data_IF_780008347147
#
_entry.id   IF_780008347147
#
_cell.length_a   1.000
_cell.length_b   1.000
_cell.length_c   1.000
_cell.angle_alpha   90.00
_cell.angle_beta   90.00
_cell.angle_gamma   90.00
#
_symmetry.space_group_name_H-M   'P 1'
#
loop_
_entity.id
_entity.type
_entity.pdbx_description
1 polymer ?
#
# COMPACT_ATOMS: atom_id res chain seq x y z
N UNK A 1 8.93 -10.88 24.77
CA UNK A 1 9.15 -9.98 23.68
C UNK A 1 9.14 -9.21 23.21
N UNK A 2 10.58 -10.20 22.95
CA UNK A 2 11.50 -9.70 22.14
C UNK A 2 10.71 -10.11 20.70
N UNK A 3 9.95 -11.47 20.65
CA UNK A 3 9.36 -12.05 19.35
C UNK A 3 8.53 -11.50 18.80
N UNK A 4 8.28 -10.77 18.88
CA UNK A 4 7.52 -9.41 18.22
C UNK A 4 8.12 -9.06 17.07
N UNK A 5 9.59 -9.08 17.46
CA UNK A 5 10.64 -7.80 16.84
C UNK A 5 10.95 -9.01 15.89
N UNK A 6 10.76 -10.31 15.46
CA UNK A 6 11.21 -11.51 14.62
C UNK A 6 10.15 -11.42 13.84
N UNK A 7 8.55 -10.75 14.10
CA UNK A 7 7.82 -10.66 12.89
C UNK A 7 7.54 -9.64 12.11
N UNK A 8 9.20 -8.49 13.06
CA UNK A 8 8.98 -7.21 11.77
C UNK A 8 9.05 -7.17 10.45
N UNK A 9 10.20 -8.21 10.39
CA UNK A 9 10.96 -8.00 8.80
C UNK A 9 9.97 -8.66 7.78
N UNK A 10 8.36 -9.15 8.11
CA UNK A 10 7.99 -8.70 7.48
C UNK A 10 6.89 -7.73 6.47
N UNK A 11 7.07 -7.12 7.97
CA UNK A 11 6.30 -5.58 7.55
C UNK A 11 7.24 -4.42 6.55
N UNK A 12 8.47 -4.94 6.86
CA UNK A 12 10.02 -4.27 6.41
C UNK A 12 10.34 -4.78 5.12
N UNK A 13 9.21 -5.31 4.13
CA UNK A 13 9.86 -5.82 3.01
C UNK A 13 9.97 -4.64 2.05
N UNK A 14 10.44 -4.86 1.23
CA UNK A 14 10.39 -3.67 -0.01
C UNK A 14 9.25 -2.74 -0.10
N UNK A 15 8.79 -1.52 0.16
CA UNK A 15 7.59 -0.99 -0.55
C UNK A 15 7.52 -1.12 -2.12
N UNK A 16 6.20 -0.75 -2.59
CA UNK A 16 5.25 -1.40 -3.25
C UNK A 16 6.24 -0.38 -4.32
N UNK A 17 6.39 -0.69 -5.58
CA UNK A 17 7.17 0.24 -6.62
C UNK A 17 6.57 1.20 -7.38
N UNK A 18 6.79 2.09 -7.07
CA UNK A 18 5.80 3.07 -8.46
C UNK A 18 4.26 3.16 -7.62
N UNK A 19 4.42 3.05 -6.26
CA UNK A 19 2.94 3.75 -5.65
C UNK A 19 2.72 3.87 -4.33
N UNK A 20 1.95 4.81 -4.39
CA UNK A 20 1.94 5.61 -3.11
C UNK A 20 0.57 5.56 -3.17
N UNK A 21 0.40 6.21 -1.56
CA UNK A 21 -0.93 6.83 -0.92
C UNK A 21 -1.02 8.12 -0.62
N UNK A 22 -2.12 9.06 -0.92
CA UNK A 22 -2.23 10.43 -0.46
C UNK A 22 -3.54 10.09 0.54
N UNK A 23 -3.51 11.04 1.67
CA UNK A 23 -4.53 11.47 1.98
C UNK A 23 -4.43 12.31 3.07
N UNK A 24 -5.58 13.53 3.35
CA UNK A 24 -5.50 14.34 4.03
C UNK A 24 -5.44 14.29 5.20
N UNK A 25 -4.70 15.48 6.17
CA UNK A 25 -4.87 14.95 7.40
C UNK A 25 -5.02 16.72 7.83
N UNK A 26 -5.84 17.03 8.47
CA UNK A 26 -6.64 18.05 9.44
C UNK A 26 -5.83 18.76 10.52
N UNK A 27 -5.08 19.77 10.38
CA UNK A 27 -4.76 20.97 11.54
C UNK A 27 -5.33 21.75 11.78
N UNK A 28 -6.23 21.69 12.90
CA UNK A 28 -7.08 22.99 13.25
C UNK A 28 -8.09 23.27 12.08
N UNK A 29 -9.19 24.57 12.41
CA UNK A 29 -10.11 24.22 11.55
C UNK A 29 -10.16 24.70 9.66
N UNK A 30 -8.95 24.90 9.88
CA UNK A 30 -8.87 25.75 8.22
C UNK A 30 -8.10 25.11 7.38
N UNK A 31 -7.23 24.08 8.25
CA UNK A 31 -5.73 23.64 7.56
C UNK A 31 -5.69 22.37 7.16
N UNK A 32 -5.97 21.65 5.85
CA UNK A 32 -5.31 20.66 5.36
C UNK A 32 -4.17 20.24 4.97
N UNK A 33 -3.56 18.81 5.35
CA UNK A 33 -2.42 18.87 4.79
C UNK A 33 -2.25 17.75 4.11
N UNK A 34 -1.95 17.67 2.58
CA UNK A 34 -1.78 16.66 1.80
C UNK A 34 -0.58 16.02 2.28
N UNK A 35 -1.35 14.61 2.61
CA UNK A 35 0.67 13.85 3.57
C UNK A 35 0.45 12.36 1.98
N UNK A 36 1.46 12.18 1.80
CA UNK A 36 2.00 11.11 1.12
C UNK A 36 2.24 9.62 1.79
N UNK A 37 2.02 8.49 1.80
CA UNK A 37 2.54 7.15 2.46
C UNK A 37 3.22 6.49 1.92
N UNK A 38 4.04 5.12 1.96
CA UNK A 38 4.42 4.47 1.25
C UNK A 38 3.88 3.30 1.64
N UNK A 39 3.10 2.59 0.69
CA UNK A 39 2.51 1.17 0.52
C UNK A 39 3.67 0.04 0.65
N UNK A 40 3.22 -1.03 1.10
CA UNK A 40 3.75 -2.45 1.57
C UNK A 40 2.80 -3.76 1.12
N UNK A 41 1.86 -3.30 1.25
CA UNK A 41 0.64 -4.75 0.75
C UNK A 41 -0.56 -4.09 0.42
N UNK A 42 -1.00 -4.42 -0.93
CA UNK A 42 -1.83 -4.05 -1.73
C UNK A 42 -2.72 -5.39 -1.80
N UNK A 43 -4.25 -5.64 -1.80
CA UNK A 43 -4.58 -6.24 -1.74
C UNK A 43 -6.11 -6.25 -2.52
N UNK A 44 -7.50 -6.43 -2.95
CA UNK A 44 -8.48 -5.98 -2.92
C UNK A 44 -9.62 -5.53 -2.01
N UNK A 45 -8.86 -6.00 -0.54
CA UNK A 45 -9.57 -5.55 0.71
C UNK A 45 -8.83 -4.88 1.79
N UNK A 46 -7.76 -4.52 0.99
CA UNK A 46 -6.91 -3.64 2.20
C UNK A 46 -5.33 -3.24 1.71
N UNK A 47 -4.49 -2.90 2.38
CA UNK A 47 -3.21 -2.56 2.36
C UNK A 47 -2.57 -2.19 3.57
N UNK A 48 -1.03 -2.13 3.37
CA UNK A 48 -0.37 -2.17 4.31
C UNK A 48 0.33 -0.64 3.96
N UNK A 49 0.37 0.64 4.78
CA UNK A 49 1.08 1.79 4.49
C UNK A 49 1.74 2.17 5.73
N UNK A 50 2.65 3.33 5.73
CA UNK A 50 3.84 3.54 6.78
C UNK A 50 3.38 4.73 6.29
N UNK A 51 3.35 5.74 7.69
CA UNK A 51 3.24 7.25 7.82
C UNK A 51 3.99 7.20 9.33
N UNK A 52 4.40 8.80 9.22
CA UNK A 52 4.89 9.38 10.54
C UNK A 52 3.07 9.70 11.42
N UNK A 53 2.18 10.02 10.54
CA UNK A 53 0.59 10.31 10.98
C UNK A 53 0.52 9.44 11.89
N UNK A 54 -0.69 9.82 12.72
CA UNK A 54 -0.61 9.03 13.98
C UNK A 54 -2.66 8.55 13.51
N UNK A 55 -2.80 7.62 13.65
CA UNK A 55 -3.98 7.10 13.77
C UNK A 55 -4.49 6.10 14.47
N UNK A 56 -6.01 5.62 14.74
CA UNK A 56 -5.88 4.95 15.98
C UNK A 56 -6.83 3.58 15.40
N UNK A 57 -6.54 2.69 15.86
CA UNK A 57 -7.90 1.34 15.35
C UNK A 57 -8.96 2.15 15.30
N UNK A 58 -9.50 1.77 14.08
CA UNK A 58 -10.82 2.36 14.23
C UNK A 58 -11.25 3.59 13.82
N UNK A 59 -9.83 4.00 12.98
CA UNK A 59 -10.18 5.19 12.67
C UNK A 59 -10.32 4.71 11.48
N UNK A 60 -11.35 6.04 10.34
CA UNK A 60 -11.32 5.90 9.19
C UNK A 60 -10.13 6.96 8.45
N UNK A 61 -10.20 6.71 7.50
CA UNK A 61 -9.29 7.45 6.50
C UNK A 61 -9.27 7.34 5.19
N UNK A 62 -9.44 8.68 3.97
CA UNK A 62 -10.01 8.28 3.00
C UNK A 62 -8.96 8.54 1.69
N UNK A 63 -8.43 7.57 0.83
CA UNK A 63 -7.15 7.05 0.32
C UNK A 63 -7.17 7.45 -0.77
N UNK A 64 -6.11 8.44 -1.68
CA UNK A 64 -6.22 8.11 -3.03
C UNK A 64 -4.89 7.22 -3.06
N UNK A 65 -5.05 6.06 -3.94
CA UNK A 65 -3.61 5.42 -4.85
C UNK A 65 -3.62 6.06 -6.21
N UNK A 66 -2.12 6.09 -6.17
CA UNK A 66 -1.45 6.50 -7.43
C UNK A 66 -0.51 5.43 -7.80
N UNK A 67 -0.68 5.23 -9.03
CA UNK A 67 0.27 4.26 -9.56
C UNK A 67 0.69 4.90 -10.92
N UNK A 68 2.35 5.18 -10.86
CA UNK A 68 3.28 5.68 -11.69
C UNK A 68 3.65 4.88 -12.79
N UNK A 69 3.16 4.84 -14.26
CA UNK A 69 3.33 4.29 -15.44
C UNK A 69 4.28 5.40 -16.16
N UNK A 70 4.74 4.60 -17.21
CA UNK A 70 5.83 5.22 -17.84
C UNK A 70 5.17 6.52 -18.27
N UNK A 71 3.96 6.54 -19.17
CA UNK A 71 3.30 6.85 -19.95
C UNK A 71 1.76 7.58 -19.19
N UNK A 72 1.64 7.21 -18.28
CA UNK A 72 0.17 7.39 -17.52
C UNK A 72 0.11 7.27 -16.11
N UNK A 73 -0.83 7.61 -15.63
CA UNK A 73 -1.01 7.38 -14.07
C UNK A 73 -2.35 6.51 -13.79
N UNK A 74 -2.40 5.63 -13.13
CA UNK A 74 -3.72 5.56 -12.42
C UNK A 74 -4.07 5.82 -10.96
N UNK A 75 -5.23 6.20 -10.78
CA UNK A 75 -5.29 7.06 -9.56
C UNK A 75 -6.59 6.38 -9.29
N UNK A 76 -6.81 6.06 -7.78
CA UNK A 76 -7.94 5.33 -7.54
C UNK A 76 -8.31 6.17 -6.27
N UNK A 77 -9.41 7.11 -6.15
CA UNK A 77 -9.33 8.27 -5.56
C UNK A 77 -10.77 7.70 -4.17
N UNK A 78 -10.86 8.01 -3.54
CA UNK A 78 -11.89 8.24 -2.38
C UNK A 78 -12.20 6.68 -2.01
N UNK A 79 -10.68 6.03 -1.60
CA UNK A 79 -11.06 4.59 -1.29
C UNK A 79 -11.06 4.72 0.52
N UNK A 80 -12.40 4.81 1.17
CA UNK A 80 -12.36 4.63 2.20
C UNK A 80 -11.63 3.39 2.84
N UNK A 81 -11.12 3.62 4.19
CA UNK A 81 -10.33 2.54 4.90
C UNK A 81 -10.29 2.63 6.27
N UNK A 82 -10.25 1.79 6.80
CA UNK A 82 -10.53 1.53 8.10
C UNK A 82 -9.37 1.15 8.89
N UNK A 83 -8.67 1.98 9.65
CA UNK A 83 -7.27 1.31 10.55
C UNK A 83 -8.10 0.15 11.50
N UNK A 84 -7.29 -1.45 11.02
CA UNK A 84 -7.74 -2.16 11.98
C UNK A 84 -6.47 -2.50 12.87
N UNK A 85 -5.28 -1.98 12.21
CA UNK A 85 -3.89 -2.72 13.14
C UNK A 85 -2.95 -1.32 13.30
N UNK A 86 -2.29 -1.01 14.19
CA UNK A 86 -1.13 -0.41 13.85
C UNK A 86 0.15 -0.61 14.86
N UNK A 87 1.11 -0.28 14.27
CA UNK A 87 2.60 -1.05 14.72
C UNK A 87 3.52 0.14 14.46
N UNK A 88 4.35 0.33 15.39
CA UNK A 88 5.09 1.29 15.56
C UNK A 88 6.81 0.65 15.08
N UNK A 89 7.25 1.67 14.44
CA UNK A 89 8.57 1.34 14.01
C UNK A 89 9.18 2.64 13.95
N UNK A 90 10.75 2.75 14.50
CA UNK A 90 10.95 4.11 15.04
C UNK A 90 10.10 5.19 14.97
N UNK A 91 10.49 6.16 14.03
CA UNK A 91 9.45 7.58 14.19
C UNK A 91 8.19 7.15 12.97
N UNK A 92 8.23 5.99 12.68
CA UNK A 92 7.05 5.95 11.86
C UNK A 92 5.80 4.90 12.55
N UNK A 93 4.97 4.84 11.91
CA UNK A 93 4.06 3.35 12.04
C UNK A 93 3.76 2.84 10.64
N UNK A 94 3.22 1.75 10.91
CA UNK A 94 2.61 0.49 9.73
C UNK A 94 1.49 0.32 10.20
N UNK A 95 0.39 0.78 9.42
CA UNK A 95 -0.72 0.85 9.54
C UNK A 95 -1.74 -0.29 8.60
N UNK A 96 -2.12 -1.39 9.13
CA UNK A 96 -3.22 -2.25 8.63
C UNK A 96 -4.85 -1.27 8.15
N UNK A 97 -4.96 -1.11 6.81
CA UNK A 97 -5.91 -0.81 6.29
C UNK A 97 -7.13 -1.72 5.68
N UNK A 98 -8.36 -1.90 6.32
CA UNK A 98 -9.52 -2.44 5.38
C UNK A 98 -10.18 -1.87 4.57
N UNK A 99 -10.38 -1.68 3.58
CA UNK A 99 -11.05 -0.94 2.51
C UNK A 99 -12.49 -1.09 2.72
N UNK A 100 -13.58 -0.22 2.97
CA UNK A 100 -14.68 -0.41 2.78
C UNK A 100 -15.63 0.17 2.05
N UNK A 101 -16.90 -0.13 2.09
CA UNK A 101 -17.93 0.10 1.14
C UNK A 101 -17.04 0.25 -0.35
N UNK A 102 -16.38 -0.69 -0.75
CA UNK A 102 -16.11 -0.81 -2.02
C UNK A 102 -17.40 -1.11 -3.22
N UNK A 103 -17.86 -2.58 -2.40
CA UNK A 103 -19.07 -3.18 -2.96
C UNK A 103 -19.83 -2.53 -3.07
N UNK A 104 -20.08 -1.65 -2.41
CA UNK A 104 -21.48 -1.10 -1.73
C UNK A 104 -22.05 -0.08 -2.86
N UNK A 105 -20.79 -0.20 -3.74
CA UNK A 105 -21.04 0.88 -4.79
C UNK A 105 -20.78 0.20 -6.15
N UNK A 106 -20.95 -0.97 -5.78
CA UNK A 106 -20.66 -1.98 -7.10
C UNK A 106 -19.79 -1.44 -8.65
N UNK A 107 -20.36 -0.12 -9.17
CA UNK A 107 -19.75 -0.11 -9.87
C UNK A 107 -18.79 1.16 -9.97
N UNK A 108 -18.39 1.20 -8.60
CA UNK A 108 -17.47 2.39 -8.44
C UNK A 108 -15.89 2.63 -9.24
N UNK A 109 -15.70 3.55 -9.91
CA UNK A 109 -14.93 3.57 -11.03
C UNK A 109 -13.35 3.68 -10.00
N UNK A 110 -13.41 3.72 -8.70
CA UNK A 110 -12.26 3.71 -7.73
C UNK A 110 -12.22 2.49 -7.57
N UNK A 111 -12.81 1.52 -7.41
CA UNK A 111 -12.73 -0.21 -7.33
C UNK A 111 -12.37 -0.40 -8.72
N UNK A 112 -12.47 -0.16 -10.01
CA UNK A 112 -12.54 -0.31 -10.67
C UNK A 112 -10.59 -0.27 -11.29
N UNK A 113 -10.27 1.18 -10.97
CA UNK A 113 -8.92 1.27 -11.02
C UNK A 113 -8.16 0.50 -9.80
N UNK A 114 -8.58 0.50 -8.66
CA UNK A 114 -8.08 -0.48 -7.55
C UNK A 114 -7.49 -1.46 -8.40
N UNK A 115 -8.14 -2.49 -8.75
CA UNK A 115 -8.56 -3.54 -9.93
C UNK A 115 -7.11 -3.46 -10.37
N UNK A 116 -7.22 -2.37 -11.41
CA UNK A 116 -6.21 -2.00 -12.75
C UNK A 116 -4.44 -2.30 -11.85
N UNK A 117 -4.54 -1.34 -10.48
CA UNK A 117 -3.48 -0.95 -10.04
C UNK A 117 -2.91 -2.55 -9.21
N UNK A 118 -3.82 -3.33 -9.07
CA UNK A 118 -3.09 -4.65 -8.15
C UNK A 118 -2.21 -5.34 -9.39
N UNK A 119 -3.56 -5.19 -11.02
CA UNK A 119 -3.09 -5.84 -11.97
C UNK A 119 -1.60 -5.73 -12.27
N UNK A 120 -1.21 -4.36 -12.64
CA UNK A 120 -0.08 -3.68 -12.63
C UNK A 120 1.00 -4.58 -11.78
N UNK A 121 0.64 -4.07 -10.23
CA UNK A 121 1.81 -4.56 -9.30
C UNK A 121 1.92 -6.32 -9.42
N UNK A 122 0.99 -7.03 -9.81
CA UNK A 122 1.00 -8.68 -9.82
C UNK A 122 1.95 -8.82 -10.77
N UNK A 123 2.14 -7.91 -12.36
CA UNK A 123 3.08 -8.47 -13.56
C UNK A 123 4.24 -7.96 -12.78
N UNK A 124 4.12 -6.56 -12.50
CA UNK A 124 6.21 -6.04 -11.90
C UNK A 124 6.62 -7.25 -11.09
N UNK A 125 5.89 -7.52 -10.29
CA UNK A 125 6.60 -8.28 -9.17
C UNK A 125 6.84 -10.21 -9.57
N UNK A 126 6.14 -10.15 -10.65
CA UNK A 126 6.34 -11.17 -11.60
C UNK A 126 7.53 -11.18 -12.28
N UNK A 127 7.95 -10.23 -12.61
CA UNK A 127 8.81 -9.44 -13.62
C UNK A 127 10.30 -9.75 -12.57
N UNK A 128 10.06 -9.51 -11.34
CA UNK A 128 11.33 -9.00 -10.51
C UNK A 128 11.57 -10.68 -9.95
N UNK A 129 10.40 -11.09 -9.92
CA UNK A 129 10.84 -12.55 -9.42
C UNK A 129 11.66 -13.34 -10.06
N UNK A 130 10.90 -13.17 -11.93
CA UNK A 130 12.07 -14.38 -13.04
C UNK A 130 13.24 -13.87 -12.83
N UNK A 131 13.28 -12.43 -12.66
CA UNK A 131 15.17 -12.00 -12.88
C UNK A 131 15.61 -12.38 -12.06
N UNK A 132 14.84 -12.79 -10.91
CA UNK A 132 15.81 -13.35 -9.41
C UNK A 132 16.14 -14.51 -10.00
N UNK A 133 15.37 -14.91 -10.05
CA UNK A 133 15.45 -16.78 -10.50
C UNK A 133 16.55 -17.22 -11.94
N UNK A 134 16.50 -15.78 -12.74
CA UNK A 134 17.27 -16.35 -13.92
C UNK A 134 18.47 -16.14 -13.47
N UNK A 135 18.92 -15.48 -12.48
CA UNK A 135 19.86 -15.06 -12.42
C UNK A 135 20.45 -15.81 -11.63
N UNK A 136 20.04 -16.63 -10.60
CA UNK A 136 20.79 -17.66 -9.79
C UNK A 136 20.96 -18.84 -10.46
N UNK A 137 20.53 -19.48 -11.14
CA UNK A 137 21.08 -20.61 -11.99
C UNK A 137 22.59 -20.20 -12.86
N UNK A 138 22.04 -19.75 -12.60
CA UNK A 138 22.66 -20.82 -13.26
C UNK A 138 23.04 -20.59 -14.13
N UNK A 139 22.86 -20.38 -13.68
CA UNK A 139 22.59 -20.19 -13.93
C UNK A 139 22.92 -21.36 -14.59
N UNK A 140 22.56 -21.39 -14.27
CA UNK A 140 22.70 -21.42 -14.09
C UNK A 140 22.64 -22.73 -14.59
N UNK A 141 22.61 -22.94 -14.11
CA UNK A 141 22.81 -23.55 -15.02
C UNK A 141 22.55 -24.07 -15.52
N UNK A 142 22.52 -23.78 -16.01
CA UNK A 142 23.19 -24.50 -16.41
C UNK A 142 23.35 -24.93 -17.17
N UNK A 143 23.65 -25.17 -16.61
CA UNK A 143 24.46 -25.33 -16.44
C UNK A 143 24.32 -25.78 -16.09
#
# INVERSE_FOLDING_TARGET
>A
MDTEITREPEFMNEALPDLVARFRVRHGLFRKELVEATLYELDGYGCVMKTDKVFNPGDTVVLELIMDMPFDKIRAEGLSGLVTERRKHCSNFFYSIDFVELNANGSSSSAEKLRRIREVLSKKQSLKSRRSSGSSPGFRQMA
#
